data_IF_390914220316
#
_entry.id   IF_390914220316
#
_cell.length_a   1.000
_cell.length_b   1.000
_cell.length_c   1.000
_cell.angle_alpha   90.00
_cell.angle_beta   90.00
_cell.angle_gamma   90.00
#
_symmetry.space_group_name_H-M   'P 1'
#
loop_
_entity.id
_entity.type
_entity.pdbx_description
1 polymer ?
#
# COMPACT_ATOMS: atom_id res chain seq x y z
N UNK A 1 -13.59 19.04 40.70
CA UNK A 1 -12.80 20.13 40.11
C UNK A 1 -12.74 19.25 38.44
N UNK A 2 -13.39 19.67 37.76
CA UNK A 2 -13.12 19.37 36.39
C UNK A 2 -11.56 19.77 35.75
N UNK A 3 -11.10 19.35 35.40
CA UNK A 3 -9.56 18.92 34.82
C UNK A 3 -9.78 19.64 33.47
N UNK A 4 -9.13 20.85 33.79
CA UNK A 4 -8.78 21.65 32.10
C UNK A 4 -8.14 20.56 31.07
N UNK A 5 -9.06 19.94 30.03
CA UNK A 5 -8.81 19.11 28.96
C UNK A 5 -7.58 19.66 28.46
N UNK A 6 -6.35 18.98 28.48
CA UNK A 6 -5.27 19.55 27.55
C UNK A 6 -5.26 19.31 26.18
N UNK A 7 -5.78 20.54 25.97
CA UNK A 7 -5.35 21.24 24.77
C UNK A 7 -3.84 21.60 24.16
N UNK A 8 -3.96 20.31 22.76
CA UNK A 8 -2.61 21.13 22.26
C UNK A 8 -2.28 22.48 22.00
N UNK A 9 -1.35 23.14 22.05
CA UNK A 9 -1.27 24.18 21.88
C UNK A 9 -2.05 24.93 20.73
N UNK A 10 -2.71 26.21 19.91
CA UNK A 10 -3.16 26.23 19.01
C UNK A 10 -2.26 26.07 18.04
N UNK A 11 -1.24 25.32 17.57
CA UNK A 11 -0.59 25.46 16.50
C UNK A 11 -0.76 23.46 16.85
N UNK A 12 -1.12 22.75 15.76
CA UNK A 12 -1.19 21.73 15.32
C UNK A 12 -0.02 20.70 15.67
N UNK A 13 -0.16 19.82 17.12
CA UNK A 13 1.01 19.32 17.66
C UNK A 13 1.85 18.76 16.62
N UNK A 14 3.08 19.03 16.53
CA UNK A 14 4.41 18.44 16.16
C UNK A 14 4.37 17.65 16.33
N UNK A 15 4.39 16.20 15.11
CA UNK A 15 3.77 15.01 15.28
C UNK A 15 4.33 14.22 16.61
N UNK A 16 6.01 14.11 16.74
CA UNK A 16 6.91 14.00 17.90
C UNK A 16 5.71 14.32 19.23
N UNK A 17 5.14 15.37 19.50
CA UNK A 17 4.54 15.27 20.58
C UNK A 17 3.33 14.40 20.85
N UNK A 18 2.21 14.48 20.02
CA UNK A 18 0.95 13.29 19.66
C UNK A 18 1.88 11.98 19.63
N UNK A 19 2.84 11.42 19.44
CA UNK A 19 3.86 10.25 19.84
C UNK A 19 4.57 9.88 21.42
N UNK A 20 4.87 11.37 21.62
CA UNK A 20 5.57 11.12 23.10
C UNK A 20 4.00 11.08 23.81
N UNK A 21 3.02 11.98 23.87
CA UNK A 21 1.90 11.56 24.68
C UNK A 21 1.11 10.03 24.42
N UNK A 22 1.36 9.58 23.33
CA UNK A 22 0.95 8.14 23.26
C UNK A 22 1.67 7.50 24.02
N UNK A 23 2.96 7.48 24.12
CA UNK A 23 3.86 6.35 24.49
C UNK A 23 3.71 6.69 26.53
N UNK A 24 3.64 7.96 26.41
CA UNK A 24 3.44 8.34 28.12
C UNK A 24 2.00 7.87 28.91
N UNK A 25 0.99 8.53 27.90
CA UNK A 25 -0.45 7.99 28.21
C UNK A 25 -0.20 6.42 28.53
N UNK A 26 -0.10 5.66 27.81
CA UNK A 26 -0.18 4.47 27.83
C UNK A 26 0.78 3.92 28.91
N UNK A 27 2.23 4.12 29.09
CA UNK A 27 2.88 3.78 30.13
C UNK A 27 2.86 4.20 31.58
N UNK A 28 1.92 5.24 31.88
CA UNK A 28 1.05 5.84 32.79
C UNK A 28 -0.35 5.96 33.55
N UNK A 29 -0.88 4.99 32.19
CA UNK A 29 -1.93 4.44 32.31
C UNK A 29 -3.57 5.61 31.99
N UNK A 30 -2.99 6.86 31.47
CA UNK A 30 -3.50 7.88 31.23
C UNK A 30 -4.42 8.01 29.87
N UNK A 31 -5.53 6.99 30.25
CA UNK A 31 -5.96 7.27 28.75
C UNK A 31 -6.65 8.01 28.42
N UNK A 32 -7.06 8.80 28.42
CA UNK A 32 -7.96 10.17 28.03
C UNK A 32 -6.27 11.43 27.54
N UNK A 33 -5.57 11.14 27.96
CA UNK A 33 -4.44 11.93 26.82
C UNK A 33 -3.84 10.91 25.80
N UNK A 34 -3.27 9.57 25.70
CA UNK A 34 -3.42 9.09 24.91
C UNK A 34 -4.09 8.43 23.84
N UNK A 35 -5.22 8.40 23.87
CA UNK A 35 -6.36 8.73 23.09
C UNK A 35 -6.90 9.80 22.22
N UNK A 36 -6.32 11.03 22.88
CA UNK A 36 -6.14 12.38 21.78
C UNK A 36 -5.13 12.09 21.00
N UNK A 37 -3.56 12.10 21.04
CA UNK A 37 -2.50 11.41 20.59
C UNK A 37 -2.70 10.76 19.22
N UNK A 38 -3.47 9.43 19.77
CA UNK A 38 -4.31 8.10 18.69
C UNK A 38 -5.27 8.90 18.01
N UNK A 39 -6.00 9.88 18.11
CA UNK A 39 -7.12 10.22 17.53
C UNK A 39 -6.37 10.81 16.53
N UNK A 40 -5.21 11.75 16.74
CA UNK A 40 -4.18 12.75 16.21
C UNK A 40 -3.37 11.91 14.66
N UNK A 41 -3.15 10.89 15.29
CA UNK A 41 -2.62 10.12 14.28
C UNK A 41 -3.36 8.88 13.31
N UNK A 42 -4.58 9.17 13.91
CA UNK A 42 -5.44 8.47 12.84
C UNK A 42 -5.90 9.54 11.74
N UNK A 43 -6.18 10.51 11.90
CA UNK A 43 -6.23 11.60 11.31
C UNK A 43 -5.44 11.79 9.93
N UNK A 44 -3.68 11.64 10.46
CA UNK A 44 -2.81 11.75 9.45
C UNK A 44 -2.61 10.42 8.50
N UNK A 45 -2.61 9.15 9.63
CA UNK A 45 -2.80 7.57 9.01
C UNK A 45 -4.06 7.12 8.77
N UNK A 46 -4.45 7.42 7.76
CA UNK A 46 -5.82 7.22 7.20
C UNK A 46 -5.94 5.67 6.63
N UNK A 47 -7.09 4.49 7.61
CA UNK A 47 -7.41 3.37 6.97
C UNK A 47 -8.00 3.18 5.80
N UNK A 48 -8.18 3.95 5.04
CA UNK A 48 -9.29 3.95 4.11
C UNK A 48 -8.34 4.58 2.79
N UNK A 49 -8.41 3.82 1.73
CA UNK A 49 -8.24 4.80 0.63
C UNK A 49 -8.48 5.85 -0.16
N UNK A 50 -9.90 5.46 -0.27
CA UNK A 50 -11.19 6.68 -0.54
C UNK A 50 -10.99 8.19 0.47
N UNK A 51 -10.31 7.85 1.51
CA UNK A 51 -10.67 9.22 2.54
C UNK A 51 -9.00 9.86 2.04
N UNK A 52 -7.81 8.74 1.43
CA UNK A 52 -6.39 9.10 1.34
C UNK A 52 -6.46 9.86 -0.28
N UNK A 53 -7.57 9.58 -0.87
CA UNK A 53 -7.75 9.53 -2.11
C UNK A 53 -8.34 11.26 -2.34
N UNK A 54 -9.66 11.53 -1.26
CA UNK A 54 -10.13 12.79 -1.44
C UNK A 54 -8.70 13.87 -0.68
N UNK A 55 -8.25 13.66 0.18
CA UNK A 55 -7.10 14.34 0.55
C UNK A 55 -5.84 15.01 -0.20
N UNK A 56 -5.66 13.88 -1.21
CA UNK A 56 -4.99 14.20 -1.93
C UNK A 56 -5.57 15.15 -3.39
N UNK A 57 -6.82 14.98 -3.31
CA UNK A 57 -7.53 15.80 -4.58
C UNK A 57 -8.05 17.20 -3.48
N UNK A 58 -8.20 17.06 -2.90
CA UNK A 58 -8.72 18.45 -2.33
C UNK A 58 -7.07 19.24 -2.21
N UNK A 59 -6.04 19.08 -1.48
CA UNK A 59 -4.61 19.83 -1.86
C UNK A 59 -4.69 19.97 -2.86
N UNK A 60 -4.35 19.26 -4.14
CA UNK A 60 -4.88 19.70 -5.32
C UNK A 60 -5.32 20.93 -5.87
N UNK A 61 -6.67 20.90 -5.73
CA UNK A 61 -7.73 22.31 -5.52
C UNK A 61 -7.32 23.47 -4.79
N UNK A 62 -7.16 23.32 -3.80
CA UNK A 62 -6.61 24.72 -3.02
C UNK A 62 -5.21 25.17 -3.00
N UNK A 63 -4.48 24.23 -3.71
CA UNK A 63 -3.23 24.56 -3.75
C UNK A 63 -1.79 24.37 -2.57
N UNK A 64 -2.89 23.71 -0.96
CA UNK A 64 -1.91 23.72 -0.28
C UNK A 64 -1.45 22.13 -0.13
N UNK A 65 0.43 21.96 0.34
CA UNK A 65 0.67 20.65 0.85
C UNK A 65 -0.24 19.63 1.60
N UNK A 66 -0.55 18.60 1.06
CA UNK A 66 -1.07 17.71 1.98
C UNK A 66 -0.18 17.56 3.22
N UNK A 67 -1.10 17.14 4.33
CA UNK A 67 -0.20 16.81 5.54
C UNK A 67 -0.60 15.03 5.34
N UNK A 68 0.67 14.66 4.80
CA UNK A 68 1.04 13.74 4.68
C UNK A 68 2.27 12.89 5.36
N UNK A 69 1.91 11.58 6.24
CA UNK A 69 3.04 10.84 7.00
C UNK A 69 4.57 11.01 6.06
N UNK A 70 5.71 11.17 6.97
CA UNK A 70 6.52 11.16 6.85
C UNK A 70 7.24 9.54 6.73
N UNK A 71 7.80 9.23 5.48
CA UNK A 71 7.98 7.99 5.65
C UNK A 71 8.74 7.41 6.87
N UNK A 72 9.57 7.28 7.18
CA UNK A 72 10.10 7.34 8.29
C UNK A 72 9.83 7.23 9.77
N UNK A 73 8.44 8.46 9.88
CA UNK A 73 7.85 8.31 11.61
C UNK A 73 7.10 7.05 11.39
N UNK A 74 6.56 6.63 9.98
CA UNK A 74 5.35 5.57 10.39
C UNK A 74 6.46 3.77 10.97
N UNK A 75 8.01 3.99 11.28
CA UNK A 75 8.29 3.04 11.98
C UNK A 75 7.86 3.42 13.49
N UNK A 76 7.66 5.00 14.04
CA UNK A 76 7.06 5.32 15.29
C UNK A 76 6.29 4.79 15.08
N UNK A 77 4.91 4.91 14.65
CA UNK A 77 3.46 4.65 14.18
C UNK A 77 3.52 3.33 14.41
N UNK A 78 4.14 2.64 13.76
CA UNK A 78 4.15 1.07 13.68
C UNK A 78 4.34 0.65 15.26
N UNK A 79 5.64 0.97 15.38
CA UNK A 79 5.69 0.88 17.19
C UNK A 79 4.57 1.02 18.07
N UNK A 80 4.15 2.72 18.01
CA UNK A 80 3.08 2.47 19.02
C UNK A 80 1.53 2.01 19.11
N UNK A 81 1.43 1.93 17.53
CA UNK A 81 0.30 0.68 17.54
C UNK A 81 0.10 -0.59 17.89
N UNK A 82 1.45 -1.17 17.98
CA UNK A 82 1.89 -2.50 18.84
C UNK A 82 1.90 -2.07 19.82
N UNK A 83 1.98 -1.59 20.68
CA UNK A 83 2.18 -1.19 22.31
C UNK A 83 0.81 -0.91 22.55
N UNK A 84 -0.04 0.19 21.86
CA UNK A 84 -1.19 0.52 22.37
C UNK A 84 -2.53 -0.60 21.85
N UNK A 85 -2.21 -1.39 21.44
CA UNK A 85 -2.95 -2.37 20.29
C UNK A 85 -4.23 -1.54 19.79
N UNK A 86 -3.51 -0.28 18.76
CA UNK A 86 -4.17 0.21 17.44
C UNK A 86 -4.04 0.04 16.37
N UNK A 87 -4.88 -1.25 16.49
CA UNK A 87 -4.60 -1.72 14.57
C UNK A 87 -5.22 -0.73 13.56
N UNK A 88 -6.15 -0.31 13.79
CA UNK A 88 -6.37 1.00 12.58
C UNK A 88 -5.62 2.14 12.29
N UNK A 89 -4.17 1.91 12.92
CA UNK A 89 -2.93 2.81 12.49
C UNK A 89 -1.98 1.75 12.13
N UNK A 90 -2.06 0.73 12.15
CA UNK A 90 -1.15 -1.16 11.83
C UNK A 90 -1.18 -0.77 10.24
N UNK A 91 -1.87 -1.32 9.54
CA UNK A 91 -1.96 -1.22 8.11
C UNK A 91 -1.31 0.22 7.38
N UNK A 92 -2.32 1.79 7.70
CA UNK A 92 -1.66 2.83 7.06
C UNK A 92 -0.06 2.60 7.23
N UNK A 93 0.68 2.50 8.47
CA UNK A 93 1.75 2.92 8.56
C UNK A 93 2.66 1.69 7.89
N UNK A 94 2.31 0.75 8.18
CA UNK A 94 3.07 -0.71 7.34
C UNK A 94 2.97 -0.07 5.84
N UNK A 95 1.83 0.30 5.29
CA UNK A 95 1.96 0.60 3.79
C UNK A 95 3.02 2.08 3.74
N UNK A 96 3.45 2.58 4.36
CA UNK A 96 4.03 3.69 4.44
C UNK A 96 5.39 3.15 4.36
N UNK A 97 5.62 2.38 5.55
CA UNK A 97 6.55 1.30 5.56
C UNK A 97 7.34 0.54 4.29
N UNK A 98 6.38 0.12 3.92
CA UNK A 98 6.86 -0.37 2.27
C UNK A 98 7.22 0.23 1.28
N UNK A 99 6.84 1.64 1.43
CA UNK A 99 7.52 2.76 0.40
C UNK A 99 8.81 3.05 1.10
N UNK A 100 9.66 2.69 2.07
CA UNK A 100 10.84 3.48 2.41
C UNK A 100 11.90 2.26 1.84
N UNK A 101 13.19 3.21 1.08
CA UNK A 101 14.27 2.65 0.85
C UNK A 101 14.68 1.44 2.28
N UNK A 102 15.25 0.75 1.91
CA UNK A 102 15.49 -0.14 2.77
C UNK A 102 16.79 -0.10 3.86
N UNK A 103 17.73 0.24 3.20
CA UNK A 103 18.52 1.01 3.88
C UNK A 103 18.10 2.35 5.21
N UNK A 104 17.02 2.77 4.49
CA UNK A 104 16.00 3.86 5.69
C UNK A 104 15.75 2.89 6.71
N UNK A 105 14.76 1.99 6.10
CA UNK A 105 14.02 1.17 6.97
C UNK A 105 14.73 0.23 8.28
N UNK A 106 16.18 0.22 7.73
CA UNK A 106 17.10 -0.98 8.79
C UNK A 106 17.84 0.02 9.37
N UNK A 107 17.73 1.51 9.13
CA UNK A 107 18.76 2.74 10.26
C UNK A 107 17.56 3.63 11.10
N UNK A 108 16.28 2.55 10.86
CA UNK A 108 15.41 3.50 12.13
C UNK A 108 14.97 4.65 12.20
N UNK A 109 14.19 4.79 13.47
CA UNK A 109 13.96 6.68 12.89
C UNK A 109 14.30 7.23 14.69
N UNK A 110 15.18 7.73 14.44
CA UNK A 110 15.46 8.72 15.53
C UNK A 110 14.48 9.59 15.98
N UNK A 111 13.96 9.70 17.27
CA UNK A 111 12.88 10.54 18.18
C UNK A 111 14.02 11.77 18.60
N UNK A 112 13.22 12.81 18.67
CA UNK A 112 13.56 14.03 19.35
C UNK A 112 14.04 14.02 20.47
N UNK A 113 13.75 13.23 21.21
CA UNK A 113 14.75 12.81 22.44
C UNK A 113 16.24 12.01 22.34
N UNK A 114 16.50 11.35 21.10
CA UNK A 114 17.78 11.28 20.64
C UNK A 114 17.62 9.55 20.69
N UNK A 115 16.20 9.08 21.44
CA UNK A 115 15.98 7.32 21.31
C UNK A 115 15.83 7.07 19.29
N UNK A 116 16.75 5.91 19.48
CA UNK A 116 16.14 5.76 17.89
C UNK A 116 15.48 4.37 18.37
N UNK A 117 14.55 4.20 17.34
CA UNK A 117 13.37 3.15 17.10
C UNK A 117 13.81 2.38 15.77
N UNK A 118 13.49 0.81 15.58
CA UNK A 118 13.33 0.01 15.19
C UNK A 118 12.00 -0.39 14.81
N UNK A 119 11.91 -1.13 13.78
CA UNK A 119 10.71 -2.00 13.50
C UNK A 119 11.29 -3.52 13.97
N UNK A 120 10.64 -3.85 15.06
CA UNK A 120 10.73 -5.61 15.12
C UNK A 120 11.56 -6.64 14.17
N UNK A 121 12.13 -7.52 14.32
CA UNK A 121 12.11 -8.58 13.05
C UNK A 121 11.05 -8.79 12.40
N UNK A 122 9.71 -9.54 13.44
CA UNK A 122 8.53 -9.77 13.10
C UNK A 122 8.12 -8.46 11.92
N UNK A 123 7.99 -7.08 12.48
CA UNK A 123 7.03 -6.17 11.62
C UNK A 123 8.33 -5.97 10.07
N UNK A 124 9.33 -6.11 10.70
CA UNK A 124 10.41 -6.14 9.36
C UNK A 124 9.97 -7.13 7.93
N UNK A 125 10.10 -8.65 8.70
CA UNK A 125 9.76 -9.54 7.63
C UNK A 125 8.32 -9.16 7.04
N UNK A 126 7.21 -8.77 7.87
CA UNK A 126 5.89 -8.51 7.46
C UNK A 126 6.11 -7.45 6.06
N UNK A 127 6.94 -6.11 6.57
CA UNK A 127 6.99 -5.03 5.39
C UNK A 127 7.64 -5.63 4.02
N UNK A 128 8.83 -6.75 4.54
CA UNK A 128 9.30 -7.02 3.29
C UNK A 128 8.64 -7.96 2.81
N UNK A 129 7.58 -9.29 2.97
CA UNK A 129 6.96 -9.63 2.14
C UNK A 129 5.64 -8.85 1.47
N UNK A 130 5.30 -8.08 1.98
CA UNK A 130 4.33 -6.75 2.02
C UNK A 130 4.55 -6.23 0.37
N UNK A 131 5.64 -5.53 0.58
CA UNK A 131 6.41 -4.78 -0.43
C UNK A 131 6.45 -5.87 -1.38
N UNK A 132 6.83 -7.09 -1.67
CA UNK A 132 6.72 -7.91 -2.60
C UNK A 132 5.64 -8.12 -3.41
N UNK A 133 4.66 -9.04 -2.40
CA UNK A 133 3.46 -8.84 -2.70
C UNK A 133 2.63 -7.41 -3.64
N UNK A 134 2.76 -6.36 -3.03
CA UNK A 134 2.13 -5.04 -3.46
C UNK A 134 2.71 -4.89 -5.09
N UNK A 135 4.25 -4.76 -4.88
CA UNK A 135 5.21 -4.87 -6.03
C UNK A 135 4.45 -5.73 -7.33
N UNK A 136 3.95 -7.45 -6.69
CA UNK A 136 3.67 -8.05 -8.15
C UNK A 136 2.05 -7.40 -8.60
N UNK A 137 1.15 -6.89 -7.31
CA UNK A 137 0.06 -6.57 -7.93
C UNK A 137 -0.40 -5.45 -8.60
N UNK A 138 1.17 -4.26 -8.45
CA UNK A 138 0.86 -2.83 -9.19
C UNK A 138 1.44 -3.80 -10.66
N UNK A 139 2.65 -4.84 -11.29
CA UNK A 139 2.47 -5.13 -12.13
C UNK A 139 1.59 -5.56 -12.53
N UNK A 140 0.74 -6.59 -12.11
CA UNK A 140 -0.69 -7.03 -12.78
C UNK A 140 -1.81 -5.92 -12.69
N UNK A 141 -1.37 -4.89 -12.05
CA UNK A 141 -2.99 -3.68 -12.09
C UNK A 141 -2.12 -2.90 -13.43
N UNK A 142 -1.04 -3.07 -13.96
CA UNK A 142 -0.63 -2.54 -15.03
C UNK A 142 -1.12 -2.96 -16.53
N UNK A 143 -0.97 -4.29 -16.72
CA UNK A 143 -1.00 -5.32 -17.28
C UNK A 143 -2.71 -4.84 -17.96
N UNK A 144 -3.64 -4.81 -16.46
CA UNK A 144 -4.89 -4.68 -16.54
C UNK A 144 -5.62 -3.29 -16.96
N UNK A 145 -4.74 -2.29 -16.63
CA UNK A 145 -5.03 -1.06 -17.23
C UNK A 145 -4.46 -0.84 -18.86
N UNK A 146 -3.85 -1.45 -18.97
CA UNK A 146 -3.51 -1.40 -20.19
C UNK A 146 -3.69 -2.56 -21.47
N UNK A 147 -4.54 -2.97 -20.90
CA UNK A 147 -5.15 -4.51 -21.45
C UNK A 147 -5.99 -3.85 -22.68
N UNK A 148 -6.37 -2.96 -23.04
CA UNK A 148 -7.24 -2.46 -24.49
C UNK A 148 -7.94 -0.85 -24.60
N UNK A 149 -8.52 -0.87 -25.50
CA UNK A 149 -9.23 0.94 -25.69
C UNK A 149 -11.12 0.39 -25.05
N UNK A 150 -11.48 1.49 -25.00
CA UNK A 150 -12.61 1.68 -24.07
C UNK A 150 -13.28 1.06 -25.48
N UNK A 151 -15.00 0.95 -25.02
CA UNK A 151 -15.88 0.68 -25.81
C UNK A 151 -16.43 1.82 -26.51
N UNK A 152 -16.21 3.39 -26.32
CA UNK A 152 -16.68 4.56 -26.95
C UNK A 152 -15.37 4.72 -28.01
N UNK A 153 -14.41 4.08 -27.65
CA UNK A 153 -13.43 4.51 -27.96
C UNK A 153 -13.17 4.95 -29.64
N UNK A 154 -12.98 6.68 -29.70
CA UNK A 154 -13.03 7.51 -31.53
C UNK A 154 -12.02 7.24 -32.27
N UNK A 155 -10.62 6.49 -31.77
CA UNK A 155 -9.91 6.17 -32.73
C UNK A 155 -9.29 4.73 -32.21
N UNK A 156 -9.96 3.47 -32.30
CA UNK A 156 -9.27 2.10 -31.61
C UNK A 156 -7.81 2.26 -32.03
N UNK A 157 -7.02 2.17 -33.37
CA UNK A 157 -6.36 2.26 -33.99
C UNK A 157 -5.28 2.84 -33.54
N UNK A 158 -5.34 4.09 -33.17
CA UNK A 158 -4.26 5.21 -32.78
C UNK A 158 -3.95 4.60 -31.21
N UNK A 159 -5.55 4.63 -30.47
CA UNK A 159 -5.89 4.05 -29.09
C UNK A 159 -4.71 2.97 -28.82
N UNK A 160 -5.24 1.71 -29.36
CA UNK A 160 -4.72 0.58 -29.00
C UNK A 160 -3.10 0.48 -29.90
N UNK A 161 -2.79 1.25 -30.84
CA UNK A 161 -0.98 1.30 -30.50
C UNK A 161 -0.54 1.86 -29.18
N UNK A 162 -0.91 3.46 -28.38
CA UNK A 162 -0.51 3.62 -27.62
C UNK A 162 -1.13 3.46 -26.46
N UNK A 163 -1.59 2.12 -26.59
CA UNK A 163 -1.45 1.06 -25.40
C UNK A 163 -0.56 -0.01 -25.54
N UNK A 164 -0.15 -0.38 -26.79
CA UNK A 164 0.63 -1.19 -26.46
C UNK A 164 2.11 -0.69 -26.41
N UNK A 165 2.66 0.81 -27.18
CA UNK A 165 3.48 1.58 -26.56
C UNK A 165 4.11 1.71 -25.19
N UNK A 166 2.73 1.88 -24.42
CA UNK A 166 2.78 2.00 -22.89
C UNK A 166 3.46 1.00 -22.04
N UNK A 167 3.32 0.06 -22.76
CA UNK A 167 3.44 -1.47 -21.97
C UNK A 167 4.58 -1.66 -22.49
N UNK A 168 4.86 -1.81 -23.78
CA UNK A 168 6.33 -1.57 -24.40
C UNK A 168 7.95 -0.82 -23.90
N UNK A 169 7.25 0.65 -23.80
CA UNK A 169 7.97 1.48 -22.93
C UNK A 169 8.35 0.87 -21.55
N UNK A 170 7.75 0.09 -21.07
CA UNK A 170 7.97 -0.41 -19.64
C UNK A 170 9.09 -1.95 -20.08
N UNK A 171 9.41 -2.39 -20.59
CA UNK A 171 10.82 -3.43 -20.98
C UNK A 171 11.55 -2.74 -21.35
N UNK A 172 11.19 -1.28 -21.73
CA UNK A 172 13.34 -0.51 -22.31
C UNK A 172 14.38 -0.96 -21.36
N UNK A 173 15.65 -0.82 -21.40
CA UNK A 173 16.23 -0.62 -20.77
C UNK A 173 16.50 0.73 -20.80
N UNK A 174 16.11 1.38 -19.37
CA UNK A 174 16.33 2.52 -18.52
C UNK A 174 14.87 3.50 -19.12
N UNK A 175 13.87 2.37 -18.69
CA UNK A 175 12.36 2.70 -18.09
C UNK A 175 12.62 3.66 -16.76
N UNK A 176 12.07 5.03 -16.59
CA UNK A 176 12.08 5.37 -15.21
C UNK A 176 10.80 4.80 -14.84
N UNK A 177 9.63 4.24 -15.03
CA UNK A 177 8.78 3.51 -14.60
C UNK A 177 9.39 2.16 -14.33
N UNK A 178 8.86 2.61 -12.73
CA UNK A 178 8.93 0.79 -12.05
C UNK A 178 7.50 0.24 -11.43
N UNK A 179 7.50 -1.02 -10.97
CA UNK A 179 6.88 -1.31 -10.42
C UNK A 179 7.03 -1.07 -8.62
N UNK A 180 6.21 -0.55 -7.97
CA UNK A 180 6.55 0.21 -6.95
C UNK A 180 5.13 -0.46 -5.99
N UNK A 181 5.52 -0.20 -4.69
CA UNK A 181 4.77 -0.23 -3.35
C UNK A 181 3.17 0.42 -3.81
N UNK A 182 2.05 0.58 -3.39
CA UNK A 182 1.17 1.48 -3.38
C UNK A 182 1.75 2.64 -2.64
N UNK A 183 2.34 3.63 -3.94
CA UNK A 183 2.47 4.86 -3.41
C UNK A 183 1.06 5.82 -3.29
N UNK A 184 1.40 6.73 -3.11
CA UNK A 184 0.38 7.69 -2.58
C UNK A 184 0.17 8.73 -4.06
N UNK A 185 0.86 8.71 -5.00
CA UNK A 185 0.67 9.31 -5.90
C UNK A 185 -0.47 8.58 -7.29
N UNK A 186 -0.95 9.14 -8.56
CA UNK A 186 -1.40 8.91 -9.14
C UNK A 186 -0.35 7.82 -10.41
N UNK A 187 0.94 7.45 -9.94
CA UNK A 187 1.49 6.63 -11.08
C UNK A 187 1.09 6.30 -12.39
N UNK A 188 0.19 5.37 -12.31
CA UNK A 188 -0.22 4.54 -13.89
C UNK A 188 -1.18 5.19 -14.87
N UNK A 189 -1.67 6.34 -14.11
CA UNK A 189 -2.75 7.05 -14.75
C UNK A 189 -2.04 8.26 -15.43
N UNK A 190 -0.99 8.97 -14.32
CA UNK A 190 -0.06 10.44 -15.00
C UNK A 190 0.56 9.54 -15.97
N UNK A 191 1.62 8.11 -15.12
CA UNK A 191 2.15 8.05 -17.21
C UNK A 191 1.71 7.55 -18.25
N UNK A 192 0.54 7.60 -17.89
CA UNK A 192 -0.11 7.10 -20.11
C UNK A 192 -0.85 8.60 -19.72
N UNK A 193 -1.21 8.95 -19.10
CA UNK A 193 -2.39 10.27 -19.87
C UNK A 193 -1.63 11.68 -19.62
N UNK A 194 -0.99 11.90 -18.50
CA UNK A 194 0.44 13.39 -18.55
C UNK A 194 1.55 12.99 -18.92
N UNK A 195 2.04 12.02 -20.04
CA UNK A 195 2.70 11.96 -21.23
C UNK A 195 2.70 12.06 -22.40
N UNK A 196 1.39 13.18 -23.08
CA UNK A 196 0.61 13.37 -23.94
C UNK A 196 1.68 13.28 -25.63
N UNK A 197 2.57 13.55 -24.95
CA UNK A 197 3.78 13.82 -26.23
C UNK A 197 3.99 12.39 -26.44
N UNK A 198 3.91 11.16 -25.66
CA UNK A 198 4.25 9.64 -26.27
C UNK A 198 2.96 8.81 -26.40
N UNK A 199 2.08 9.34 -25.68
CA UNK A 199 0.87 8.58 -25.78
C UNK A 199 -0.57 9.68 -26.35
N UNK A 200 -1.03 8.92 -27.58
CA UNK A 200 -2.35 9.47 -27.98
C UNK A 200 -3.47 8.82 -27.72
N UNK A 201 -3.85 8.96 -26.22
CA UNK A 201 -5.62 8.30 -26.33
C UNK A 201 -6.34 9.71 -26.31
N UNK A 202 -7.22 8.51 -27.06
CA UNK A 202 -8.82 9.70 -26.94
C UNK A 202 -9.29 10.06 -25.64
N UNK A 203 -10.25 10.79 -25.45
CA UNK A 203 -10.81 11.13 -23.91
C UNK A 203 -11.49 9.68 -23.45
N UNK A 204 -12.43 8.89 -24.03
CA UNK A 204 -12.81 7.87 -23.46
C UNK A 204 -12.03 7.01 -23.27
N UNK A 205 -10.32 6.43 -23.95
CA UNK A 205 -9.94 5.93 -23.38
C UNK A 205 -8.76 6.01 -21.74
N UNK A 206 -8.75 7.49 -21.77
CA UNK A 206 -7.61 8.87 -20.72
C UNK A 206 -8.67 7.95 -19.30
N UNK A 207 -10.15 8.47 -19.60
CA UNK A 207 -11.46 8.30 -18.64
C UNK A 207 -10.63 6.45 -18.32
N UNK A 208 -11.29 5.35 -19.10
CA UNK A 208 -10.82 4.86 -18.72
C UNK A 208 -9.67 3.88 -18.03
N UNK A 209 -8.51 4.42 -18.95
CA UNK A 209 -7.51 4.73 -17.68
C UNK A 209 -6.93 4.80 -16.19
N UNK A 210 -7.55 5.77 -16.06
CA UNK A 210 -7.94 6.43 -15.13
C UNK A 210 -9.05 6.07 -13.93
N UNK A 211 -10.32 5.70 -14.56
CA UNK A 211 -10.86 4.51 -13.56
C UNK A 211 -10.44 3.02 -12.93
N UNK A 212 -9.91 2.67 -14.51
CA UNK A 212 -9.45 1.28 -13.84
C UNK A 212 -8.05 1.46 -13.11
N UNK A 213 -7.30 2.11 -13.12
CA UNK A 213 -6.63 2.61 -12.18
C UNK A 213 -6.20 3.29 -10.41
N UNK A 214 -7.15 3.80 -10.52
CA UNK A 214 -8.08 3.67 -9.13
C UNK A 214 -8.84 2.47 -8.97
N UNK A 215 -9.47 2.06 -9.46
CA UNK A 215 -10.19 0.65 -8.86
C UNK A 215 -9.30 -0.60 -8.73
N UNK A 216 -8.20 -0.50 -9.61
CA UNK A 216 -6.94 -1.58 -9.11
C UNK A 216 -6.26 -1.16 -7.81
N UNK A 217 -6.05 0.11 -7.67
CA UNK A 217 -5.60 0.40 -6.24
C UNK A 217 -6.25 0.63 -5.41
N UNK A 218 -7.52 0.32 -5.42
CA UNK A 218 -8.59 0.17 -4.43
C UNK A 218 -8.51 -1.36 -4.04
N UNK A 219 -8.76 -1.86 -5.02
CA UNK A 219 -8.32 -3.84 -4.90
C UNK A 219 -7.43 -4.08 -4.21
N UNK A 220 -5.71 -3.24 -4.34
CA UNK A 220 -4.82 -3.61 -3.70
C UNK A 220 -5.05 -3.46 -2.19
N UNK A 221 -5.15 -2.08 -1.89
CA UNK A 221 -5.75 -1.94 -0.59
C UNK A 221 -6.91 -2.76 0.19
N UNK A 222 -7.58 -3.00 -0.46
CA UNK A 222 -8.85 -4.62 0.46
C UNK A 222 -7.98 -5.22 0.15
N UNK A 223 -7.41 -5.93 -0.34
CA UNK A 223 -6.60 -7.24 -0.16
C UNK A 223 -5.30 -7.38 1.31
N UNK A 224 -4.95 -5.99 1.07
CA UNK A 224 -3.36 -5.75 2.55
C UNK A 224 -3.83 -6.48 3.69
N UNK A 225 -5.09 -6.76 4.56
CA UNK A 225 -5.25 -6.88 5.95
C UNK A 225 -4.59 -8.66 5.46
N UNK A 226 -5.52 -9.17 4.23
CA UNK A 226 -5.32 -10.54 4.32
C UNK A 226 -3.66 -10.73 4.16
N UNK A 227 -3.01 -10.32 2.81
CA UNK A 227 -1.76 -10.33 2.79
C UNK A 227 -0.77 -10.38 4.13
N UNK A 228 -1.05 -9.51 5.38
CA UNK A 228 -0.83 -9.29 6.34
C UNK A 228 -0.54 -10.61 7.04
N UNK A 229 -1.38 -11.35 6.85
CA UNK A 229 -1.94 -12.51 8.09
C UNK A 229 -2.82 -11.72 9.16
N UNK A 230 -3.34 -10.48 9.72
CA UNK A 230 -3.97 -10.16 10.19
C UNK A 230 -5.65 -10.68 10.22
N UNK A 231 -6.10 -11.21 11.65
CA UNK A 231 -7.93 -11.55 11.37
C UNK A 231 -8.47 -9.79 11.11
N UNK A 232 -9.87 -10.33 9.92
CA UNK A 232 -10.17 -9.17 9.75
C UNK A 232 -10.29 -7.99 10.76
N UNK A 233 -10.15 -6.85 10.74
CA UNK A 233 -9.82 -5.55 11.21
C UNK A 233 -11.17 -5.13 11.68
N UNK A 234 -11.20 -5.09 12.93
CA UNK A 234 -13.38 -5.20 13.75
C UNK A 234 -13.38 -3.56 13.55
N UNK A 235 -14.84 -3.62 12.99
CA UNK A 235 -15.12 -2.38 12.24
C UNK A 235 -15.22 -2.52 10.17
N UNK A 236 -14.78 -3.37 9.53
CA UNK A 236 -15.23 -3.74 8.14
C UNK A 236 -15.92 -4.47 7.88
N UNK A 237 -17.55 -4.23 7.72
CA UNK A 237 -18.34 -5.25 7.62
C UNK A 237 -17.99 -5.56 6.31
N UNK A 238 -17.06 -6.58 5.70
CA UNK A 238 -17.33 -6.96 4.27
C UNK A 238 -18.14 -8.09 3.75
N UNK A 239 -19.08 -6.95 3.11
CA UNK A 239 -20.17 -7.91 2.09
C UNK A 239 -18.91 -8.20 0.66
N UNK A 240 -18.54 -8.89 0.85
CA UNK A 240 -17.53 -9.35 -0.53
C UNK A 240 -17.35 -10.44 -0.23
N UNK A 241 -18.44 -11.89 -1.46
CA UNK A 241 -18.60 -13.23 -1.08
C UNK A 241 -17.35 -13.61 -0.85
N UNK A 242 -17.51 -14.88 0.48
CA UNK A 242 -16.99 -16.11 0.65
C UNK A 242 -16.71 -17.20 -0.87
N UNK A 243 -15.31 -17.15 -1.22
CA UNK A 243 -15.34 -17.98 -2.04
C UNK A 243 -14.88 -19.52 -0.79
N UNK A 244 -15.62 -20.24 -0.71
CA UNK A 244 -15.58 -20.94 -0.28
C UNK A 244 -14.56 -22.02 -0.84
N UNK A 245 -13.49 -22.55 -0.63
CA UNK A 245 -12.75 -23.36 -1.02
C UNK A 245 -13.38 -24.71 -0.41
N UNK A 246 -14.49 -25.16 -0.95
CA UNK A 246 -15.07 -26.63 -0.37
C UNK A 246 -13.49 -27.43 -0.94
N UNK A 247 -13.21 -28.37 -0.17
CA UNK A 247 -12.10 -29.55 -0.31
C UNK A 247 -13.21 -30.65 -0.64
N UNK A 248 -13.60 -31.20 -1.97
CA UNK A 248 -14.05 -32.14 -2.00
C UNK A 248 -13.31 -33.25 -2.39
N UNK A 249 -13.54 -34.24 -0.96
CA UNK A 249 -12.44 -35.35 -0.79
C UNK A 249 -13.78 -36.04 -1.75
N UNK A 250 -13.10 -36.48 -2.83
CA UNK A 250 -13.57 -37.86 -3.87
C UNK A 250 -12.64 -38.72 -4.24
N UNK A 251 -12.44 -39.65 -4.40
CA UNK A 251 -12.09 -41.16 -4.48
C UNK A 251 -11.94 -41.25 -5.59
N UNK A 252 -11.20 -41.47 -6.69
CA UNK A 252 -10.86 -42.44 -7.63
C UNK A 252 -10.91 -41.84 -8.85
N UNK A 253 -9.70 -42.37 -10.15
CA UNK A 253 -10.16 -42.41 -11.12
C UNK A 253 -9.35 -41.17 -12.59
N UNK A 254 -8.23 -41.66 -13.12
CA UNK A 254 -7.84 -40.67 -13.55
C UNK A 254 -8.31 -39.78 -15.18
N UNK A 255 -8.03 -38.64 -15.18
CA UNK A 255 -8.15 -37.66 -16.37
C UNK A 255 -7.19 -36.69 -16.01
N UNK A 256 -6.30 -36.52 -17.21
CA UNK A 256 -4.80 -35.84 -17.36
C UNK A 256 -5.58 -34.26 -18.42
N UNK A 257 -5.00 -33.40 -17.04
CA UNK A 257 -5.01 -32.12 -17.42
C UNK A 257 -3.74 -31.71 -17.06
N UNK A 258 -2.74 -31.47 -18.63
CA UNK A 258 -1.54 -30.59 -18.44
C UNK A 258 -1.79 -29.55 -17.78
N UNK A 259 -1.18 -29.06 -16.63
CA UNK A 259 -0.81 -27.64 -16.23
C UNK A 259 0.76 -27.52 -16.37
N UNK A 260 1.60 -27.02 -17.17
CA UNK A 260 3.13 -27.18 -17.13
C UNK A 260 3.21 -26.77 -15.63
N UNK A 261 3.84 -27.73 -14.95
CA UNK A 261 4.81 -27.50 -13.37
C UNK A 261 6.43 -27.08 -14.14
N UNK A 262 6.58 -25.64 -13.69
CA UNK A 262 8.12 -25.58 -13.08
C UNK A 262 8.56 -26.44 -12.33
N UNK A 263 8.99 -27.37 -12.95
CA UNK A 263 10.13 -28.18 -12.12
C UNK A 263 11.33 -27.52 -11.49
N UNK A 264 11.33 -27.27 -10.46
CA UNK A 264 12.38 -26.88 -9.94
C UNK A 264 13.22 -28.38 -9.69
N UNK A 265 14.40 -28.08 -10.63
CA UNK A 265 15.63 -29.41 -10.60
C UNK A 265 16.70 -29.04 -9.60
N UNK A 266 16.87 -29.18 -8.32
CA UNK A 266 17.64 -29.21 -7.79
C UNK A 266 18.79 -30.23 -8.14
N UNK A 267 19.84 -29.41 -8.63
CA UNK A 267 21.63 -30.39 -8.79
C UNK A 267 22.25 -30.57 -7.71
N UNK A 268 22.27 -31.50 -6.69
CA UNK A 268 23.28 -31.56 -5.75
C UNK A 268 23.65 -33.10 -5.89
N UNK A 269 24.63 -33.14 -5.77
CA UNK A 269 25.94 -34.76 -5.39
C UNK A 269 25.85 -35.82 -6.07
N UNK A 270 25.72 -36.01 -7.11
CA UNK A 270 26.57 -37.11 -8.04
C UNK A 270 27.90 -37.52 -6.75
N UNK A 271 27.71 -38.12 -6.23
CA UNK A 271 28.52 -39.22 -5.65
C UNK A 271 29.31 -40.24 -6.43
N UNK A 272 30.37 -40.20 -6.58
CA UNK A 272 30.65 -41.62 -7.63
C UNK A 272 31.38 -42.60 -6.37
N UNK A 273 30.61 -44.04 -6.65
CA UNK A 273 31.50 -45.29 -6.14
C UNK A 273 32.59 -45.96 -7.41
N UNK A 274 33.53 -46.60 -6.68
CA UNK A 274 34.33 -47.23 -7.18
C UNK A 274 35.75 -46.26 -7.54
#
# INVERSE_FOLDING_TARGET
MAGNAFRFPDEKPVFEVACAIVRLGHKYEFDAIASKGLAYLTDIYLSSWLRWAHRLNLSSLDGSEPVLPTLARSISVMNIARITDTPSLLLPALVECCNMEFHELMAGYQREDGVLEHLSADDLACVVRTRTEMVRLDALAALRIFRGVSAGCTDPALCNQSFQDALWSLTEPGSTMTFRPLERDRHWADYAVGCSSRYKFCEECKQRIRSQASSERMKIWDLLPSIFGWPELPGHCWMGNKVSRRVAHLSGECDVLMYDSITFVTCEDNLFPL
#
